data_IF_268597717105
#
_entry.id   IF_268597717105
#
_cell.length_a   1.000
_cell.length_b   1.000
_cell.length_c   1.000
_cell.angle_alpha   90.00
_cell.angle_beta   90.00
_cell.angle_gamma   90.00
#
_symmetry.space_group_name_H-M   'P 1'
#
loop_
_entity.id
_entity.type
_entity.pdbx_description
1 polymer ?
#
# COMPACT_ATOMS: atom_id res chain seq x y z
N UNK A 1 -18.84 7.16 1.19
CA UNK A 1 -19.66 6.09 0.39
C UNK A 1 -19.37 4.71 0.32
N UNK A 2 -18.38 4.39 0.90
CA UNK A 2 -17.41 3.04 1.16
C UNK A 2 -18.54 2.23 1.35
N UNK A 3 -18.99 1.33 0.71
CA UNK A 3 -20.46 0.35 0.87
C UNK A 3 -20.39 -0.39 2.48
N UNK A 4 -18.69 -0.55 2.72
CA UNK A 4 -18.63 -1.49 3.71
C UNK A 4 -18.88 -1.11 5.34
N UNK A 5 -18.96 0.85 4.71
CA UNK A 5 -18.78 1.35 5.94
C UNK A 5 -21.17 2.27 5.88
N UNK A 6 -20.95 2.28 4.33
CA UNK A 6 -22.42 2.97 4.60
C UNK A 6 -23.85 2.34 4.08
N UNK A 7 -23.38 0.84 3.98
CA UNK A 7 -24.60 0.25 3.05
C UNK A 7 -25.63 0.08 3.99
N UNK A 8 -25.65 0.34 5.12
CA UNK A 8 -26.78 0.16 6.35
C UNK A 8 -27.38 1.29 6.48
N UNK A 9 -27.54 2.57 5.97
CA UNK A 9 -27.64 4.09 5.76
C UNK A 9 -29.05 4.03 5.84
N UNK A 10 -29.59 3.13 4.80
CA UNK A 10 -31.21 3.16 4.20
C UNK A 10 -31.85 2.53 5.28
N UNK A 11 -31.33 1.63 6.30
CA UNK A 11 -32.28 0.75 7.26
C UNK A 11 -32.29 1.82 8.31
N UNK A 12 -31.19 2.50 8.63
CA UNK A 12 -30.98 3.39 9.28
C UNK A 12 -31.78 4.27 9.75
N UNK A 13 -31.76 5.54 8.19
CA UNK A 13 -32.52 6.46 8.15
C UNK A 13 -34.30 5.82 8.16
N UNK A 14 -34.80 4.62 8.05
CA UNK A 14 -36.04 4.37 7.97
C UNK A 14 -36.32 4.15 9.46
N UNK A 15 -35.55 3.30 10.40
CA UNK A 15 -35.45 3.10 11.26
C UNK A 15 -35.82 4.55 12.73
N UNK A 16 -35.11 5.12 12.12
CA UNK A 16 -34.74 6.71 12.66
C UNK A 16 -35.26 7.85 11.89
N UNK A 17 -36.46 8.46 12.06
CA UNK A 17 -37.00 9.18 11.30
C UNK A 17 -36.75 10.67 11.48
N UNK A 18 -36.23 11.01 12.46
CA UNK A 18 -35.74 12.06 13.20
C UNK A 18 -34.20 12.46 12.86
N UNK A 19 -33.51 11.24 12.06
CA UNK A 19 -31.94 11.63 12.07
C UNK A 19 -32.23 12.61 10.97
N UNK A 20 -30.87 13.33 10.98
CA UNK A 20 -29.87 14.36 9.82
C UNK A 20 -28.61 13.06 9.40
N UNK A 21 -28.54 13.16 8.26
CA UNK A 21 -27.61 12.94 7.73
C UNK A 21 -26.70 14.49 7.42
N UNK A 22 -25.54 14.17 8.13
CA UNK A 22 -24.59 15.28 7.66
C UNK A 22 -23.09 14.88 6.80
N UNK A 23 -22.97 15.34 5.88
CA UNK A 23 -22.05 14.91 5.04
C UNK A 23 -21.41 15.87 3.82
N UNK A 24 -20.64 15.53 2.75
CA UNK A 24 -20.18 16.49 1.56
C UNK A 24 -21.55 15.83 0.30
N UNK A 25 -21.18 17.29 -0.49
CA UNK A 25 -22.64 16.96 -1.58
C UNK A 25 -22.41 16.07 -2.32
N UNK A 26 -21.66 15.73 -2.69
CA UNK A 26 -20.72 14.13 -3.55
C UNK A 26 -21.37 13.13 -3.12
N UNK A 27 -21.03 12.84 -1.93
CA UNK A 27 -21.75 11.41 -0.99
C UNK A 27 -23.29 11.68 -1.13
N UNK A 28 -23.95 12.74 -1.28
CA UNK A 28 -25.06 12.38 -1.09
C UNK A 28 -25.72 12.50 -2.78
N UNK A 29 -25.12 12.78 -3.57
CA UNK A 29 -24.94 12.11 -5.08
C UNK A 29 -24.91 10.70 -5.26
N UNK A 30 -23.83 10.15 -4.40
CA UNK A 30 -23.18 8.35 -4.44
C UNK A 30 -24.38 8.00 -3.46
N UNK A 31 -24.94 8.60 -2.77
CA UNK A 31 -26.27 7.98 -1.97
C UNK A 31 -27.32 7.72 -2.65
N UNK A 32 -27.42 8.47 -3.52
CA UNK A 32 -28.99 8.96 -4.33
C UNK A 32 -28.75 7.52 -5.41
N UNK A 33 -27.29 7.14 -6.39
CA UNK A 33 -26.89 6.48 -7.07
C UNK A 33 -27.07 4.56 -6.37
N UNK A 34 -26.54 4.71 -5.03
CA UNK A 34 -26.65 3.23 -4.38
C UNK A 34 -27.84 3.03 -3.44
N UNK A 35 -28.80 4.03 -3.16
CA UNK A 35 -30.10 3.71 -2.31
C UNK A 35 -31.21 4.41 -3.04
N UNK A 36 -31.28 4.98 -4.02
CA UNK A 36 -32.51 5.57 -4.45
C UNK A 36 -32.82 6.87 -4.02
N UNK A 37 -31.97 6.95 -3.01
CA UNK A 37 -32.35 8.73 -2.26
C UNK A 37 -30.62 9.45 -2.23
N UNK A 38 -31.64 10.67 -1.79
CA UNK A 38 -30.72 11.73 -1.23
C UNK A 38 -31.00 12.75 0.06
N UNK A 39 -31.70 12.11 0.31
CA UNK A 39 -32.21 12.64 1.73
C UNK A 39 -32.89 13.92 2.09
N UNK A 40 -33.40 14.66 0.97
CA UNK A 40 -33.33 15.91 0.67
C UNK A 40 -34.18 16.97 1.74
N UNK A 41 -34.45 15.94 2.48
CA UNK A 41 -35.74 16.89 3.95
C UNK A 41 -34.72 16.47 5.25
N UNK A 42 -33.65 15.54 5.40
CA UNK A 42 -33.21 15.21 6.21
C UNK A 42 -31.46 15.16 5.80
N UNK A 43 -30.70 15.98 5.32
CA UNK A 43 -29.53 16.07 5.09
C UNK A 43 -28.68 18.03 5.58
N UNK A 44 -27.89 17.30 5.74
CA UNK A 44 -26.97 18.93 6.10
C UNK A 44 -25.54 18.75 5.21
N UNK A 45 -25.26 19.47 4.36
CA UNK A 45 -24.50 19.33 3.38
C UNK A 45 -23.15 20.20 4.02
N UNK A 46 -21.99 19.56 4.06
CA UNK A 46 -20.72 20.22 4.72
C UNK A 46 -19.86 20.63 3.38
N UNK A 47 -18.75 21.40 3.69
CA UNK A 47 -17.58 21.20 2.92
C UNK A 47 -16.43 21.12 4.00
N UNK A 48 -15.13 21.84 3.39
CA UNK A 48 -13.93 21.71 4.00
C UNK A 48 -13.54 22.98 5.14
N UNK A 49 -13.28 22.63 6.06
CA UNK A 49 -13.95 23.42 7.48
C UNK A 49 -15.02 24.17 7.90
N UNK A 50 -16.08 23.35 7.25
CA UNK A 50 -17.53 23.19 7.92
C UNK A 50 -17.54 22.69 9.59
N UNK A 51 -17.90 24.04 10.58
CA UNK A 51 -18.19 22.99 11.79
C UNK A 51 -19.61 22.79 11.86
N UNK A 52 -19.98 21.42 12.96
CA UNK A 52 -21.33 21.54 13.59
C UNK A 52 -20.90 21.18 15.06
N UNK A 53 -21.90 22.47 15.89
CA UNK A 53 -21.74 22.55 17.39
C UNK A 53 -23.41 21.59 17.49
N UNK A 54 -22.40 20.58 18.67
CA UNK A 54 -23.58 19.65 19.45
C UNK A 54 -23.78 20.04 20.79
N UNK A 55 -23.59 21.53 21.10
CA UNK A 55 -23.10 21.30 22.28
C UNK A 55 -22.01 21.87 22.54
N UNK A 56 -21.26 20.72 23.37
CA UNK A 56 -20.09 20.41 24.14
C UNK A 56 -19.66 20.11 23.41
N UNK A 57 -19.81 19.50 22.27
CA UNK A 57 -18.68 18.82 20.89
C UNK A 57 -18.91 19.70 19.66
N UNK A 58 -17.29 20.33 19.20
CA UNK A 58 -18.00 20.86 17.79
C UNK A 58 -17.35 20.01 17.30
N UNK A 59 -17.51 19.50 16.20
CA UNK A 59 -17.24 18.64 14.41
C UNK A 59 -16.73 19.37 13.74
N UNK A 60 -15.69 19.55 13.02
CA UNK A 60 -14.75 20.37 12.34
C UNK A 60 -14.84 18.83 11.07
N UNK A 61 -15.08 19.36 9.86
CA UNK A 61 -15.05 18.72 8.96
C UNK A 61 -13.62 18.74 7.73
N UNK A 62 -13.06 17.73 7.72
CA UNK A 62 -12.13 17.95 6.91
C UNK A 62 -11.72 17.36 5.76
N UNK A 63 -11.83 17.87 3.71
CA UNK A 63 -12.00 17.08 2.94
C UNK A 63 -10.95 16.39 2.95
N UNK A 64 -11.01 15.00 2.31
CA UNK A 64 -9.56 13.90 2.45
C UNK A 64 -10.45 13.18 0.53
N UNK A 65 -10.09 13.73 -0.43
CA UNK A 65 -10.88 12.94 -1.12
C UNK A 65 -9.29 12.38 -1.78
N UNK A 66 -9.53 10.98 -2.14
CA UNK A 66 -9.26 10.04 -3.00
C UNK A 66 -8.17 9.23 -1.89
N UNK A 67 -8.93 9.38 -0.21
CA UNK A 67 -8.40 8.73 0.53
C UNK A 67 -9.45 7.77 1.18
N UNK A 68 -10.09 7.07 0.54
CA UNK A 68 -9.51 6.33 -0.71
C UNK A 68 -10.58 6.79 -1.70
N UNK A 69 -11.84 7.32 -1.55
CA UNK A 69 -13.07 7.58 -2.26
C UNK A 69 -13.03 9.24 -2.20
N UNK A 70 -13.73 9.49 -3.34
CA UNK A 70 -13.27 10.76 -4.14
C UNK A 70 -14.32 11.82 -3.34
N UNK A 71 -15.08 11.40 -2.12
CA UNK A 71 -16.28 12.63 -1.13
C UNK A 71 -15.40 12.37 0.09
N UNK A 72 -14.48 11.42 0.54
CA UNK A 72 -14.31 11.14 1.69
C UNK A 72 -13.54 12.33 2.53
N UNK A 73 -14.47 12.92 3.80
CA UNK A 73 -13.98 13.43 5.08
C UNK A 73 -13.76 12.73 5.96
N UNK A 74 -12.60 13.04 6.49
CA UNK A 74 -12.43 13.08 8.17
C UNK A 74 -13.11 14.24 9.03
N UNK A 75 -12.91 13.70 10.08
CA UNK A 75 -13.64 14.48 11.22
C UNK A 75 -13.51 15.01 12.49
N UNK A 76 -13.18 16.03 12.36
CA UNK A 76 -12.57 16.09 14.03
C UNK A 76 -13.17 17.09 14.96
N UNK A 77 -13.21 16.27 15.93
CA UNK A 77 -14.03 16.58 17.69
C UNK A 77 -13.27 17.59 18.59
N UNK A 78 -13.24 18.93 18.50
CA UNK A 78 -12.12 19.61 19.21
C UNK A 78 -12.37 19.57 20.84
N UNK A 79 -13.64 19.27 21.18
CA UNK A 79 -13.73 19.18 22.66
C UNK A 79 -13.01 17.56 23.38
N UNK A 80 -12.90 16.64 22.83
CA UNK A 80 -12.45 15.73 23.45
C UNK A 80 -10.82 14.96 22.32
N UNK A 81 -10.34 15.95 21.12
CA UNK A 81 -9.28 15.91 20.37
C UNK A 81 -9.49 14.49 19.28
N UNK A 82 -10.50 14.11 19.21
CA UNK A 82 -10.46 12.77 18.56
C UNK A 82 -10.60 13.38 17.15
N UNK A 83 -9.45 12.43 16.38
CA UNK A 83 -9.95 12.51 14.50
C UNK A 83 -10.51 11.30 14.12
N UNK A 84 -12.01 11.10 13.89
CA UNK A 84 -12.50 10.19 12.80
C UNK A 84 -11.99 10.19 11.76
N UNK A 85 -11.11 9.17 11.38
CA UNK A 85 -10.21 9.28 9.80
C UNK A 85 -10.58 8.66 8.70
N UNK A 86 -11.97 8.26 8.48
CA UNK A 86 -12.44 7.07 8.24
C UNK A 86 -11.05 6.01 8.00
N UNK A 87 -10.83 5.43 6.69
CA UNK A 87 -10.00 4.83 6.36
C UNK A 87 -8.70 4.65 6.81
N UNK A 88 -8.42 6.22 6.85
CA UNK A 88 -7.10 6.44 7.05
C UNK A 88 -6.60 5.88 8.50
N UNK A 89 -5.37 5.50 8.41
CA UNK A 89 -4.89 4.60 9.63
C UNK A 89 -5.56 3.20 10.24
N UNK A 90 -6.04 2.72 9.27
CA UNK A 90 -6.88 1.13 9.05
C UNK A 90 -5.84 0.16 8.77
N UNK A 91 -6.06 -0.61 9.05
CA UNK A 91 -5.31 -2.52 9.48
C UNK A 91 -6.74 -3.07 9.01
N UNK A 92 -5.27 -4.43 8.38
CA UNK A 92 -6.42 -5.91 8.45
C UNK A 92 -6.27 -6.27 9.34
N UNK A 93 -7.07 -7.25 9.77
CA UNK A 93 -7.65 -7.79 10.97
C UNK A 93 -8.74 -7.49 11.63
N UNK A 94 -9.38 -8.51 12.66
CA UNK A 94 -10.28 -8.57 14.04
C UNK A 94 -9.73 -7.24 14.70
N UNK A 95 -10.42 -6.79 15.73
CA UNK A 95 -9.68 -5.39 16.65
C UNK A 95 -9.41 -6.01 17.48
N UNK A 96 -8.79 -7.41 17.69
CA UNK A 96 -8.80 -8.49 18.82
C UNK A 96 -7.51 -9.11 17.90
N UNK A 97 -7.49 -9.49 16.63
CA UNK A 97 -6.35 -9.97 16.13
C UNK A 97 -4.97 -9.54 16.82
N UNK A 98 -3.92 -10.60 17.42
CA UNK A 98 -2.84 -10.48 18.07
C UNK A 98 -1.81 -9.83 16.46
N UNK A 99 -0.92 -9.29 16.26
CA UNK A 99 -0.03 -9.26 15.70
C UNK A 99 1.05 -7.50 15.44
N UNK A 100 1.81 -7.40 14.58
CA UNK A 100 2.51 -6.00 14.39
C UNK A 100 1.55 -5.11 13.36
N UNK A 101 0.94 -3.99 13.99
CA UNK A 101 -0.10 -3.40 13.08
C UNK A 101 0.83 -3.00 11.93
N UNK A 102 1.87 -2.28 12.16
CA UNK A 102 2.16 -2.15 10.86
C UNK A 102 2.66 -2.58 9.59
N UNK A 103 2.43 -3.95 9.24
CA UNK A 103 2.93 -5.15 9.00
C UNK A 103 1.32 -4.96 8.26
N UNK A 104 0.56 -5.02 8.80
CA UNK A 104 -1.53 -5.56 8.27
C UNK A 104 -1.49 -3.70 7.81
N UNK A 105 -1.09 -2.94 8.33
CA UNK A 105 -1.60 -1.46 8.27
C UNK A 105 -0.84 -1.13 6.44
N UNK A 106 0.76 -1.60 6.68
CA UNK A 106 1.52 -1.39 5.23
C UNK A 106 0.28 -2.10 4.49
N UNK A 107 -0.15 -3.44 4.64
CA UNK A 107 -0.73 -4.24 3.42
C UNK A 107 -1.77 -3.69 2.93
N UNK A 108 -2.75 -3.10 4.22
CA UNK A 108 -4.26 -2.14 4.02
C UNK A 108 -4.08 -0.82 3.09
N UNK A 109 -2.77 -0.45 3.44
CA UNK A 109 -2.32 1.06 2.63
C UNK A 109 -1.95 0.83 1.04
N UNK A 110 -0.95 -0.28 0.52
CA UNK A 110 -0.63 -0.32 -0.58
C UNK A 110 -1.66 -1.23 -1.04
N UNK A 111 -2.34 -1.86 -0.52
CA UNK A 111 -3.87 -2.50 -1.16
C UNK A 111 -4.82 -1.68 -1.84
N UNK A 112 -4.83 -0.17 -0.98
CA UNK A 112 -6.40 0.30 -0.70
C UNK A 112 -5.74 1.99 -1.14
N UNK A 113 -4.73 2.57 -0.86
CA UNK A 113 -4.56 3.81 -0.84
C UNK A 113 -3.23 4.46 -1.76
N UNK A 114 -2.40 3.33 -1.71
CA UNK A 114 -1.25 3.76 -2.68
C UNK A 114 -1.07 3.76 -3.80
N UNK A 115 -1.90 4.51 -4.35
CA UNK A 115 -1.69 5.37 -5.92
C UNK A 115 -2.07 6.83 -4.84
N UNK A 116 -2.51 6.72 -3.97
CA UNK A 116 -2.97 8.33 -3.59
C UNK A 116 -1.90 8.79 -2.76
N UNK A 117 -0.91 8.64 -2.78
CA UNK A 117 0.18 9.24 -1.67
C UNK A 117 0.33 10.83 -1.32
N UNK A 118 0.06 11.64 -2.68
CA UNK A 118 -0.15 12.79 -2.88
C UNK A 118 -1.23 13.39 -1.55
N UNK A 119 -2.51 12.51 -2.25
CA UNK A 119 -3.74 13.12 -1.35
C UNK A 119 -3.65 12.92 -0.22
N UNK A 120 -3.02 12.04 0.45
CA UNK A 120 -2.33 11.62 1.53
C UNK A 120 -1.36 12.29 1.97
N UNK A 121 -0.81 12.93 2.06
CA UNK A 121 0.62 14.42 2.03
C UNK A 121 -0.25 15.08 2.31
N UNK A 122 -1.55 15.56 1.60
CA UNK A 122 -2.36 16.34 1.86
C UNK A 122 -3.13 16.66 3.07
N UNK A 123 -3.88 15.52 3.39
CA UNK A 123 -4.17 15.00 4.51
C UNK A 123 -3.41 15.31 5.87
N UNK A 124 -2.09 15.01 6.06
CA UNK A 124 -1.21 14.68 6.72
C UNK A 124 -1.14 16.18 6.71
N UNK A 125 -0.77 17.29 6.11
CA UNK A 125 -0.59 18.63 6.18
C UNK A 125 -1.95 19.28 7.31
N UNK A 126 -3.04 19.41 6.64
CA UNK A 126 -4.15 19.55 7.29
C UNK A 126 -3.98 19.35 8.43
N UNK A 127 -4.01 17.77 9.19
CA UNK A 127 -4.22 17.13 10.46
C UNK A 127 -3.12 18.02 11.46
N UNK A 128 -1.88 18.27 10.58
CA UNK A 128 -0.97 19.21 11.63
C UNK A 128 -1.41 20.29 12.54
N UNK A 129 -1.86 20.56 12.13
CA UNK A 129 -2.57 21.89 12.58
C UNK A 129 -3.80 21.98 14.00
N UNK A 130 -4.51 20.49 13.87
CA UNK A 130 -5.05 19.84 14.96
C UNK A 130 -4.52 19.42 16.27
N UNK A 131 -4.56 19.60 17.26
CA UNK A 131 -4.25 18.90 18.81
C UNK A 131 -5.40 17.57 18.67
N UNK A 132 -4.72 16.48 17.68
CA UNK A 132 -5.11 15.53 17.76
C UNK A 132 -4.70 14.18 19.13
N UNK A 133 -5.19 13.37 20.26
CA UNK A 133 -4.59 12.93 21.61
C UNK A 133 -5.77 11.34 21.17
N UNK A 134 -6.51 11.05 19.96
CA UNK A 134 -6.81 9.88 19.80
C UNK A 134 -7.53 9.89 18.13
N UNK A 135 -7.41 8.86 17.43
CA UNK A 135 -7.31 8.57 16.18
C UNK A 135 -8.33 7.40 16.13
N UNK A 136 -9.53 7.36 15.73
CA UNK A 136 -10.67 6.61 15.11
C UNK A 136 -10.80 6.27 13.52
N UNK A 137 -10.20 5.27 13.57
CA UNK A 137 -9.99 4.66 11.96
C UNK A 137 -11.56 3.64 11.94
N UNK A 138 -11.96 3.57 11.26
CA UNK A 138 -13.00 2.50 10.26
C UNK A 138 -12.72 1.45 10.26
N UNK A 139 -11.35 0.81 10.01
CA UNK A 139 -10.51 -0.61 10.31
C UNK A 139 -9.62 -0.74 11.37
N UNK A 140 -9.47 -1.88 12.14
CA UNK A 140 -8.59 -1.86 13.03
C UNK A 140 -9.07 -1.22 14.38
N UNK A 141 -8.70 -0.83 15.54
CA UNK A 141 -8.33 -0.21 16.71
C UNK A 141 -8.17 0.88 16.82
N UNK A 142 -8.59 1.34 17.52
CA UNK A 142 -8.72 2.77 18.26
C UNK A 142 -7.20 3.11 18.53
N UNK A 143 -6.31 4.29 17.96
CA UNK A 143 -5.10 4.68 18.25
C UNK A 143 -4.80 5.89 19.19
N UNK A 144 -4.81 5.47 20.45
CA UNK A 144 -4.96 6.95 21.79
C UNK A 144 -3.35 6.65 22.20
N UNK A 145 -2.15 5.95 21.64
CA UNK A 145 -0.82 6.03 22.38
C UNK A 145 0.38 5.97 21.23
N UNK A 146 1.14 6.87 20.85
CA UNK A 146 2.22 6.70 20.44
C UNK A 146 1.74 7.61 18.88
N UNK A 147 0.63 8.61 18.98
CA UNK A 147 0.73 8.76 17.67
C UNK A 147 1.30 9.11 16.50
N UNK A 148 2.62 9.86 17.28
CA UNK A 148 3.84 9.91 15.93
C UNK A 148 3.79 8.94 15.23
N UNK A 149 4.27 7.59 15.83
CA UNK A 149 4.65 6.40 14.88
C UNK A 149 3.52 6.22 13.73
N UNK A 150 2.44 5.97 13.95
CA UNK A 150 1.59 6.21 12.99
C UNK A 150 1.61 7.04 12.18
N UNK A 151 1.13 8.56 12.77
CA UNK A 151 1.74 9.16 11.51
C UNK A 151 3.27 9.70 10.72
N UNK A 152 4.27 9.14 11.17
CA UNK A 152 5.60 8.78 10.64
C UNK A 152 5.14 7.77 9.73
N UNK A 153 4.80 6.58 10.00
CA UNK A 153 4.81 6.01 8.95
C UNK A 153 3.59 6.43 7.51
N UNK A 154 2.89 6.58 7.93
CA UNK A 154 1.74 6.77 7.17
C UNK A 154 2.70 8.40 6.08
N UNK A 155 3.42 9.38 6.43
CA UNK A 155 4.44 9.58 5.67
C UNK A 155 5.34 9.31 5.14
N UNK A 156 6.02 7.99 5.37
CA UNK A 156 7.06 7.49 4.65
C UNK A 156 6.38 6.76 3.25
N UNK A 157 4.99 6.43 3.78
CA UNK A 157 4.05 5.46 2.57
C UNK A 157 3.60 5.95 1.76
N UNK A 158 3.42 7.14 2.04
CA UNK A 158 2.38 8.49 0.87
C UNK A 158 3.47 9.02 0.44
N UNK A 159 4.55 9.03 0.97
CA UNK A 159 5.68 9.86 0.37
C UNK A 159 6.78 9.15 -1.09
N UNK A 160 5.92 7.60 -0.79
CA UNK A 160 7.35 6.55 -1.65
C UNK A 160 8.88 6.78 -0.44
N UNK A 161 8.42 7.29 0.56
CA UNK A 161 10.44 6.89 1.35
C UNK A 161 10.39 5.03 1.05
N UNK A 162 11.35 4.70 2.28
CA UNK A 162 12.06 3.96 2.31
C UNK A 162 11.79 3.39 3.57
N UNK A 163 11.16 2.26 4.23
CA UNK A 163 10.62 2.17 6.07
C UNK A 163 11.27 1.44 6.62
N UNK A 164 12.28 0.73 5.84
CA UNK A 164 13.49 -0.11 6.43
C UNK A 164 14.67 -0.40 5.43
N UNK A 165 15.58 -0.79 5.99
CA UNK A 165 17.31 -0.92 5.14
C UNK A 165 16.64 -2.53 4.93
N UNK A 166 16.72 -3.04 3.87
CA UNK A 166 16.98 -4.48 3.11
C UNK A 166 16.62 -4.77 1.90
N UNK A 167 16.55 -5.99 1.08
CA UNK A 167 15.84 -6.38 0.06
C UNK A 167 15.14 -7.10 -0.15
N UNK A 168 13.69 -6.76 -0.98
CA UNK A 168 12.96 -8.07 -1.28
C UNK A 168 13.20 -8.24 -2.12
N UNK A 169 13.08 -9.91 -2.20
CA UNK A 169 13.15 -10.69 -3.51
C UNK A 169 12.41 -11.33 -3.68
N UNK A 170 11.38 -10.65 -4.85
CA UNK A 170 10.02 -11.51 -5.76
C UNK A 170 10.60 -12.80 -6.65
N UNK A 171 10.05 -13.71 -6.76
CA UNK A 171 10.28 -14.48 -7.79
C UNK A 171 9.61 -15.77 -8.15
N UNK A 172 9.41 -15.92 -9.48
CA UNK A 172 8.57 -17.43 -9.55
C UNK A 172 10.10 -18.60 -10.44
N UNK A 173 9.48 -19.69 -9.80
CA UNK A 173 10.22 -20.95 -10.50
C UNK A 173 9.22 -21.92 -11.11
N UNK A 174 9.98 -22.27 -12.53
CA UNK A 174 8.96 -23.66 -12.68
C UNK A 174 9.60 -25.15 -12.57
N UNK A 175 10.99 -25.28 -12.86
CA UNK A 175 11.72 -26.35 -12.67
C UNK A 175 12.32 -25.99 -11.78
N UNK A 176 12.77 -24.94 -10.24
CA UNK A 176 13.57 -25.32 -8.93
C UNK A 176 14.97 -24.19 -9.37
N UNK A 177 15.12 -24.08 -10.85
CA UNK A 177 16.93 -23.71 -10.93
C UNK A 177 16.85 -21.55 -10.67
N UNK A 178 15.55 -20.99 -10.79
CA UNK A 178 15.26 -19.54 -10.90
C UNK A 178 15.41 -19.70 -9.14
N UNK A 179 14.79 -20.85 -8.57
CA UNK A 179 14.82 -20.73 -6.81
C UNK A 179 15.99 -20.68 -6.51
N UNK A 180 16.78 -21.67 -7.03
CA UNK A 180 18.25 -21.85 -6.51
C UNK A 180 19.39 -20.96 -6.65
N UNK A 181 19.03 -19.76 -7.53
CA UNK A 181 19.63 -18.97 -7.81
C UNK A 181 19.28 -17.83 -6.98
N UNK A 182 18.09 -17.64 -6.35
CA UNK A 182 17.57 -16.88 -5.56
C UNK A 182 17.76 -17.04 -3.98
N UNK A 183 18.04 -18.27 -3.95
CA UNK A 183 18.35 -19.05 -2.23
C UNK A 183 19.65 -18.47 -2.32
N UNK A 184 20.86 -18.67 -3.12
CA UNK A 184 21.68 -18.42 -3.12
C UNK A 184 22.51 -16.97 -3.14
N UNK A 185 21.14 -16.08 -3.87
CA UNK A 185 21.43 -14.79 -3.63
C UNK A 185 21.37 -14.05 -2.61
N UNK A 186 20.07 -14.75 -1.82
CA UNK A 186 19.56 -14.50 -0.44
C UNK A 186 20.51 -15.02 0.52
N UNK A 187 21.10 -16.07 0.67
CA UNK A 187 22.67 -15.91 1.53
C UNK A 187 23.49 -15.29 1.78
N UNK A 188 23.77 -15.16 -0.13
CA UNK A 188 25.26 -13.54 -0.21
C UNK A 188 24.67 -12.55 0.55
N UNK A 189 23.82 -12.04 0.19
CA UNK A 189 23.13 -10.55 0.97
C UNK A 189 23.31 -11.21 2.35
N UNK A 190 22.83 -11.87 2.94
CA UNK A 190 22.74 -11.95 4.69
C UNK A 190 24.43 -12.20 4.85
N UNK A 191 25.15 -12.82 4.10
CA UNK A 191 26.82 -12.95 5.03
C UNK A 191 27.11 -11.68 4.31
N UNK A 192 27.17 -11.02 3.23
CA UNK A 192 27.31 -9.13 2.94
C UNK A 192 27.18 -8.49 3.98
N UNK A 193 25.93 -8.92 5.34
CA UNK A 193 25.44 -7.72 6.02
C UNK A 193 24.21 -6.97 6.25
N UNK A 194 23.92 -7.67 4.84
CA UNK A 194 22.10 -6.69 4.62
C UNK A 194 21.15 -7.33 5.42
N UNK A 195 20.43 -6.00 6.14
CA UNK A 195 19.62 -5.85 7.65
C UNK A 195 18.68 -7.04 7.28
N UNK A 196 17.66 -7.02 6.45
CA UNK A 196 16.72 -8.30 5.83
C UNK A 196 16.89 -8.17 4.58
N UNK A 197 16.26 -9.58 4.55
CA UNK A 197 16.15 -10.28 3.09
C UNK A 197 14.83 -10.88 3.28
N UNK A 198 13.69 -9.98 2.79
CA UNK A 198 12.63 -10.89 2.16
C UNK A 198 12.60 -11.36 1.05
N UNK A 199 11.91 -12.84 1.09
CA UNK A 199 11.63 -13.89 -0.60
C UNK A 199 10.47 -14.12 -0.72
N UNK A 200 10.49 -13.90 -1.63
CA UNK A 200 8.79 -13.85 -2.18
C UNK A 200 8.49 -15.47 -3.14
N UNK A 201 7.95 -16.11 -2.80
CA UNK A 201 7.53 -17.24 -3.89
C UNK A 201 6.52 -16.77 -4.52
N UNK A 202 6.31 -16.19 -5.52
CA UNK A 202 4.42 -15.26 -6.26
C UNK A 202 3.99 -16.78 -6.70
N UNK A 203 4.18 -17.47 -6.72
CA UNK A 203 3.14 -18.63 -6.99
C UNK A 203 2.64 -19.50 -5.68
N UNK A 204 3.02 -18.83 -4.66
CA UNK A 204 2.91 -19.69 -3.20
C UNK A 204 2.55 -18.72 -2.35
N UNK A 205 3.02 -17.33 -2.41
CA UNK A 205 2.93 -16.58 -1.02
C UNK A 205 1.41 -15.32 -1.36
N UNK A 206 0.99 -15.04 -0.21
CA UNK A 206 -0.09 -14.02 -0.65
C UNK A 206 0.44 -13.06 -1.29
N UNK A 207 -0.14 -12.59 -2.02
CA UNK A 207 0.20 -11.64 -3.28
C UNK A 207 0.34 -10.36 -2.56
N UNK A 208 -0.72 -10.23 -1.77
CA UNK A 208 -0.58 -8.32 -1.16
C UNK A 208 0.49 -8.10 0.03
N UNK A 209 0.87 -9.53 0.56
CA UNK A 209 2.35 -9.79 1.53
C UNK A 209 3.52 -9.25 0.60
N UNK A 210 3.96 -10.18 -0.74
CA UNK A 210 4.82 -9.77 -1.55
C UNK A 210 4.63 -7.96 -2.22
N UNK A 211 3.65 -7.66 -2.38
CA UNK A 211 3.54 -5.93 -2.28
C UNK A 211 4.19 -5.37 -1.15
N UNK A 212 3.50 -6.05 -0.07
CA UNK A 212 3.82 -5.04 0.87
C UNK A 212 5.31 -4.74 1.53
N UNK A 213 5.84 -5.69 1.07
CA UNK A 213 7.63 -6.11 1.31
C UNK A 213 7.96 -4.67 0.01
N UNK A 214 7.95 -5.03 -1.23
CA UNK A 214 8.59 -4.33 -2.03
C UNK A 214 8.47 -3.16 -1.75
N UNK A 215 7.44 -2.32 -1.51
CA UNK A 215 7.24 -0.90 -0.89
C UNK A 215 7.54 -0.61 0.59
N UNK A 216 7.83 -1.95 1.18
CA UNK A 216 9.01 -1.17 2.60
C UNK A 216 10.24 -1.15 2.20
N UNK A 217 11.38 -2.06 1.89
CA UNK A 217 12.50 -2.03 1.18
C UNK A 217 12.50 -1.06 0.27
N UNK A 218 14.19 -0.73 0.10
CA UNK A 218 14.58 0.12 -0.68
C UNK A 218 14.72 -0.37 -1.99
N UNK A 219 15.41 -1.63 -1.39
CA UNK A 219 15.45 -2.82 -2.96
C UNK A 219 15.33 -3.65 -2.96
N UNK A 220 14.90 -3.95 -4.72
CA UNK A 220 14.04 -5.18 -5.30
C UNK A 220 14.55 -5.77 -6.41
N UNK A 221 14.55 -7.36 -5.97
CA UNK A 221 15.13 -8.25 -7.23
C UNK A 221 14.10 -8.77 -7.77
N UNK A 222 13.59 -9.11 -8.68
CA UNK A 222 13.18 -9.77 -9.49
C UNK A 222 13.64 -10.86 -10.67
N UNK A 223 13.38 -12.09 -9.99
CA UNK A 223 13.49 -13.68 -10.50
C UNK A 223 12.78 -14.04 -11.30
N UNK A 224 12.65 -14.34 -12.25
CA UNK A 224 11.88 -15.51 -13.11
C UNK A 224 11.93 -16.09 -14.63
N UNK A 225 11.59 -16.87 -15.24
CA UNK A 225 12.00 -17.58 -16.28
C UNK A 225 11.21 -16.51 -17.80
N UNK A 226 11.77 -16.76 -19.07
CA UNK A 226 11.22 -16.56 -19.87
C UNK A 226 9.93 -17.46 -19.98
N UNK A 227 8.66 -17.02 -20.21
CA UNK A 227 7.71 -17.65 -20.57
C UNK A 227 6.88 -17.19 -22.14
N UNK A 228 6.69 -18.20 -22.94
CA UNK A 228 5.98 -17.71 -24.08
C UNK A 228 6.39 -16.35 -24.51
N UNK A 229 7.98 -15.55 -24.58
CA UNK A 229 8.99 -15.15 -25.25
C UNK A 229 8.41 -13.95 -24.35
N UNK A 230 8.09 -13.68 -23.14
CA UNK A 230 7.91 -13.11 -21.91
C UNK A 230 7.85 -13.25 -20.62
N UNK A 231 7.05 -13.00 -19.17
CA UNK A 231 7.18 -13.17 -18.24
C UNK A 231 6.36 -14.11 -17.75
N UNK A 232 6.74 -15.16 -17.02
CA UNK A 232 5.65 -15.88 -16.18
C UNK A 232 4.72 -15.15 -15.77
N UNK A 233 3.57 -15.33 -15.24
CA UNK A 233 1.93 -14.53 -15.37
C UNK A 233 2.19 -13.75 -14.13
N UNK A 234 2.53 -14.95 -12.96
CA UNK A 234 2.50 -14.24 -11.45
C UNK A 234 3.61 -12.98 -11.40
N UNK A 235 4.66 -12.85 -12.07
CA UNK A 235 5.63 -11.80 -12.11
C UNK A 235 5.27 -10.91 -12.83
N UNK A 236 4.13 -11.25 -14.10
CA UNK A 236 3.99 -9.83 -14.73
C UNK A 236 2.27 -9.19 -13.60
N UNK A 237 1.62 -10.13 -13.05
CA UNK A 237 0.59 -9.66 -12.08
C UNK A 237 1.40 -8.60 -10.45
N UNK A 238 2.38 -9.28 -10.22
CA UNK A 238 3.23 -8.62 -9.11
C UNK A 238 3.52 -7.53 -9.60
N UNK A 239 4.25 -7.05 -11.14
CA UNK A 239 5.00 -5.73 -11.55
C UNK A 239 3.56 -5.25 -12.17
N UNK A 240 2.40 -5.39 -11.99
CA UNK A 240 1.46 -4.40 -12.66
C UNK A 240 0.73 -3.79 -11.08
N UNK A 241 0.52 -4.88 -10.07
CA UNK A 241 0.13 -4.30 -8.97
C UNK A 241 1.05 -3.40 -8.40
N UNK A 242 2.19 -3.44 -8.58
CA UNK A 242 3.77 -2.55 -8.05
C UNK A 242 3.08 -1.18 -8.97
N UNK A 243 3.34 -0.95 -9.95
CA UNK A 243 3.30 -0.07 -10.75
C UNK A 243 1.42 0.77 -10.93
N UNK A 244 0.38 0.01 -10.64
CA UNK A 244 -0.57 0.54 -10.43
C UNK A 244 -0.54 1.32 -9.45
N UNK A 245 0.17 0.81 -8.17
CA UNK A 245 0.17 1.83 -6.91
C UNK A 245 1.52 2.97 -6.57
N UNK A 246 1.75 3.13 -8.10
CA UNK A 246 2.42 3.92 -8.15
C UNK A 246 4.35 3.74 -7.71
N UNK A 247 4.74 2.47 -7.31
CA UNK A 247 6.07 2.09 -7.22
C UNK A 247 6.98 2.67 -7.92
N UNK A 248 8.09 3.98 -7.09
CA UNK A 248 8.67 4.39 -7.55
C UNK A 248 10.06 4.89 -6.09
N UNK A 249 10.95 5.75 -7.01
CA UNK A 249 12.50 5.84 -5.56
C UNK A 249 12.52 4.50 -5.07
N UNK A 250 12.90 3.73 -5.92
CA UNK A 250 13.40 1.74 -5.30
C UNK A 250 14.60 1.82 -6.52
N UNK A 251 15.78 1.17 -6.10
CA UNK A 251 16.36 0.70 -6.94
C UNK A 251 16.12 -1.19 -6.80
N UNK A 252 16.21 -1.59 -8.29
CA UNK A 252 15.87 -2.86 -9.03
C UNK A 252 16.74 -3.38 -9.97
N UNK A 253 16.73 -4.84 -9.63
CA UNK A 253 17.55 -5.40 -10.30
C UNK A 253 16.69 -7.05 -10.91
N UNK A 254 17.33 -7.88 -11.73
CA UNK A 254 16.73 -8.49 -12.49
C UNK A 254 17.94 -9.98 -12.23
N UNK A 255 16.81 -11.21 -12.19
CA UNK A 255 17.27 -12.33 -12.61
C UNK A 255 17.02 -13.00 -13.65
N UNK A 256 17.07 -13.54 -14.51
CA UNK A 256 16.49 -14.02 -16.13
C UNK A 256 16.70 -15.26 -16.01
N UNK A 257 16.00 -16.53 -16.15
CA UNK A 257 16.56 -17.84 -16.77
C UNK A 257 15.71 -18.21 -17.95
N UNK A 258 16.29 -18.36 -18.80
CA UNK A 258 15.96 -18.90 -20.11
C UNK A 258 16.87 -19.66 -21.10
N UNK A 259 16.67 -21.29 -21.36
CA UNK A 259 17.77 -22.05 -21.99
C UNK A 259 18.10 -21.42 -22.93
N UNK A 260 17.57 -20.95 -24.24
CA UNK A 260 17.64 -20.57 -25.73
C UNK A 260 17.63 -18.89 -26.33
N UNK A 261 16.66 -18.25 -25.25
CA UNK A 261 16.40 -16.90 -25.58
C UNK A 261 15.83 -16.31 -24.48
N UNK A 262 16.24 -16.07 -23.72
CA UNK A 262 15.79 -15.72 -22.46
C UNK A 262 15.89 -14.00 -22.59
N UNK A 263 14.63 -13.54 -22.11
CA UNK A 263 13.90 -12.39 -22.76
C UNK A 263 13.15 -11.49 -21.25
N UNK A 264 13.53 -12.31 -19.86
CA UNK A 264 12.76 -11.97 -19.08
C UNK A 264 12.92 -10.59 -18.42
N UNK A 265 14.51 -10.12 -18.31
CA UNK A 265 14.81 -9.07 -17.43
C UNK A 265 14.23 -8.06 -18.53
N UNK A 266 14.20 -7.82 -19.59
CA UNK A 266 14.26 -6.66 -20.43
C UNK A 266 12.08 -6.50 -20.56
N UNK A 267 11.75 -7.89 -20.54
CA UNK A 267 10.36 -7.60 -20.44
C UNK A 267 9.71 -6.76 -18.76
N UNK A 268 10.39 -7.37 -17.84
CA UNK A 268 10.15 -6.67 -16.45
C UNK A 268 10.61 -5.22 -16.35
N UNK A 269 11.79 -5.13 -17.16
CA UNK A 269 12.72 -3.93 -16.82
C UNK A 269 11.40 -2.56 -17.77
N UNK A 270 10.93 -3.39 -18.91
CA UNK A 270 10.06 -2.04 -19.68
C UNK A 270 8.43 -2.24 -18.98
N UNK A 271 8.36 -2.72 -17.70
CA UNK A 271 6.67 -2.21 -17.27
C UNK A 271 7.37 -1.11 -16.13
N UNK A 272 8.55 -0.87 -15.84
CA UNK A 272 8.82 0.20 -14.81
C UNK A 272 8.91 1.51 -15.47
N UNK A 273 8.73 1.17 -16.80
CA UNK A 273 9.27 2.80 -18.32
C UNK A 273 8.81 3.82 -17.70
N UNK A 274 7.32 3.30 -16.71
CA UNK A 274 6.44 5.00 -16.27
C UNK A 274 6.62 5.12 -14.89
N UNK A 275 7.61 4.70 -14.36
CA UNK A 275 7.56 4.33 -12.73
C UNK A 275 9.08 5.35 -12.52
N UNK A 276 8.50 6.10 -11.67
CA UNK A 276 9.66 7.31 -11.18
C UNK A 276 10.97 6.91 -10.55
N UNK A 277 11.70 7.66 -10.83
CA UNK A 277 12.99 7.47 -9.99
C UNK A 277 13.45 5.89 -9.60
N UNK A 278 13.06 4.83 -10.49
CA UNK A 278 13.65 3.62 -10.63
C UNK A 278 15.16 3.52 -10.99
N UNK A 279 15.98 3.39 -10.40
CA UNK A 279 17.36 3.37 -10.32
C UNK A 279 17.52 1.41 -10.87
N UNK A 280 17.86 1.19 -12.33
CA UNK A 280 18.08 -0.34 -12.77
C UNK A 280 19.36 -0.42 -12.52
N UNK A 281 20.14 -1.45 -11.86
CA UNK A 281 21.25 -2.11 -11.53
C UNK A 281 21.99 -3.56 -12.06
N UNK A 282 21.54 -4.28 -11.45
CA UNK A 282 21.83 -5.94 -12.38
C UNK A 282 21.17 -6.20 -13.10
N UNK A 283 21.68 -7.04 -14.29
CA UNK A 283 20.88 -8.26 -14.78
C UNK A 283 22.19 -9.35 -14.54
N UNK A 284 21.34 -10.79 -13.81
CA UNK A 284 21.62 -12.09 -14.31
C UNK A 284 21.02 -13.27 -15.04
N UNK A 285 21.83 -12.81 -16.15
CA UNK A 285 21.08 -14.23 -17.23
C UNK A 285 21.52 -15.52 -17.05
N UNK A 286 20.59 -16.46 -16.63
CA UNK A 286 20.89 -17.98 -16.22
C UNK A 286 20.42 -18.95 -17.76
N UNK A 287 20.96 -19.85 -17.80
CA UNK A 287 20.91 -20.50 -18.96
C UNK A 287 20.50 -21.79 -18.82
N UNK A 288 19.19 -22.11 -18.19
CA UNK A 288 18.57 -23.42 -17.27
C UNK A 288 19.28 -23.11 -15.83
N UNK A 289 20.57 -24.36 -15.44
CA UNK A 289 20.96 -24.44 -14.62
C UNK A 289 21.86 -23.31 -14.04
N UNK A 290 22.54 -22.98 -13.02
CA UNK A 290 23.48 -22.07 -12.06
C UNK A 290 24.56 -22.51 -12.00
N UNK A 291 25.59 -21.46 -13.57
CA UNK A 291 26.86 -21.64 -13.31
C UNK A 291 28.09 -21.33 -12.55
N UNK A 292 29.35 -21.45 -12.20
CA UNK A 292 30.23 -20.42 -11.19
C UNK A 292 30.41 -19.15 -11.76
N UNK A 293 30.33 -19.15 -13.12
CA UNK A 293 30.02 -17.33 -13.80
C UNK A 293 28.91 -16.66 -13.49
N UNK A 294 27.63 -17.15 -13.44
CA UNK A 294 26.50 -16.99 -12.69
C UNK A 294 26.68 -16.63 -10.89
N UNK A 295 26.95 -17.82 -10.23
CA UNK A 295 27.82 -17.41 -9.34
C UNK A 295 28.76 -15.79 -8.79
N UNK A 296 29.62 -15.61 -8.96
CA UNK A 296 30.43 -14.68 -9.21
C UNK A 296 29.83 -13.55 -9.74
N UNK A 297 28.77 -13.63 -10.96
CA UNK A 297 27.44 -12.39 -11.06
C UNK A 297 26.79 -12.33 -9.76
N UNK A 298 26.10 -12.98 -9.05
CA UNK A 298 25.12 -13.29 -7.97
C UNK A 298 25.98 -12.69 -6.73
N UNK A 299 27.17 -12.87 -6.91
CA UNK A 299 28.04 -12.49 -5.44
C UNK A 299 28.59 -11.01 -6.04
N UNK A 300 28.50 -10.07 -6.93
CA UNK A 300 28.53 -8.93 -7.47
C UNK A 300 27.64 -8.22 -7.21
N UNK A 301 26.71 -8.83 -7.57
CA UNK A 301 25.04 -8.28 -7.25
C UNK A 301 24.78 -8.13 -5.57
N UNK A 302 25.23 -8.93 -5.01
CA UNK A 302 25.16 -9.16 -3.58
C UNK A 302 25.72 -8.00 -2.94
N UNK A 303 26.94 -7.91 -3.12
CA UNK A 303 27.67 -6.42 -2.88
C UNK A 303 26.94 -5.27 -3.18
N UNK A 304 26.59 -5.19 -4.35
CA UNK A 304 25.92 -3.95 -4.82
C UNK A 304 24.73 -3.75 -3.84
N UNK A 305 23.88 -4.29 -3.81
CA UNK A 305 22.77 -4.28 -2.68
C UNK A 305 22.63 -5.17 -1.45
N UNK A 306 24.05 -5.35 -0.89
CA UNK A 306 24.10 -5.21 0.61
C UNK A 306 23.98 -3.81 1.43
#
# INVERSE_FOLDING_TARGET
MEPDHSANIATFMTEYPEATIVSSKQAFTMMKNYFGKEYEDRRIIVKESDTLNLGKHELTFVAAPMVHWPEVMVTYDSHDKILFSADGFGKFGASDAEGDWACEARRYYFGIVGKYGGPVQTLLKKAAGLDITVICPLHGPVLSENLGYYLNLYDIWSSYGVESEGVCIAYTSVYGNTKKAVEYLAEQLRADGCAKVAVNDLARCDMAEAVEDAFRYGKLVLATTTYNGSIFPFMRDFIDHLTERGYQKRTVAFIENGSWAPTAARNMAKMFENSKDIEQVGTVTIRSAMTDENKAQLDALAKELA
#
